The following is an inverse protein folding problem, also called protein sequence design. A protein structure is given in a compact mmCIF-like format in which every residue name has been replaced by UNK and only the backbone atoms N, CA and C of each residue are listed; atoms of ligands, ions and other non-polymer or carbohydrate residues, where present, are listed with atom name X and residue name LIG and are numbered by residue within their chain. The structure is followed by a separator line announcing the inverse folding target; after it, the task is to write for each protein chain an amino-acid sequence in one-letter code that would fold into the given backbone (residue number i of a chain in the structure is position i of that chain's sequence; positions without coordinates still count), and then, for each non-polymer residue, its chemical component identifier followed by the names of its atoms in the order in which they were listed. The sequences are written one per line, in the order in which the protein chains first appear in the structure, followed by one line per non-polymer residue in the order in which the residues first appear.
data_IF_805490158114
#
_entry.id   IF_805490158114
#
_cell.length_a   1.000
_cell.length_b   1.000
_cell.length_c   1.000
_cell.angle_alpha   90.00
_cell.angle_beta   90.00
_cell.angle_gamma   90.00
#
_symmetry.space_group_name_H-M   'P 1'
#
loop_
_entity.id
_entity.type
_entity.pdbx_description
1 polymer ?
#
# COMPACT_ATOMS: atom_id res chain seq x y z
N UNK A 1 -36.01 -7.07 -58.89
CA UNK A 1 -36.44 -8.13 -58.01
C UNK A 1 -35.05 -9.64 -58.64
N UNK A 2 -34.76 -10.41 -57.54
CA UNK A 2 -34.03 -11.49 -57.22
C UNK A 2 -32.21 -10.60 -57.61
N UNK A 3 -31.62 -12.26 -56.82
CA UNK A 3 -30.37 -11.61 -56.03
C UNK A 3 -29.24 -12.31 -56.11
N UNK A 4 -27.88 -12.34 -55.63
CA UNK A 4 -27.08 -13.24 -55.77
C UNK A 4 -25.56 -13.27 -56.31
N UNK A 5 -24.60 -13.37 -55.24
CA UNK A 5 -22.79 -13.66 -54.68
C UNK A 5 -22.00 -13.61 -55.88
N UNK A 6 -21.17 -13.72 -55.52
CA UNK A 6 -19.33 -14.93 -55.59
C UNK A 6 -18.49 -14.19 -57.01
N UNK A 7 -17.61 -14.18 -56.36
CA UNK A 7 -16.14 -14.50 -56.96
C UNK A 7 -15.01 -13.30 -57.73
N UNK A 8 -14.16 -13.62 -56.32
CA UNK A 8 -12.74 -13.64 -56.64
C UNK A 8 -11.88 -12.91 -57.38
N UNK A 9 -10.64 -12.39 -57.67
CA UNK A 9 -9.34 -12.21 -58.00
C UNK A 9 -8.74 -11.66 -59.52
N UNK A 10 -7.41 -11.28 -58.87
CA UNK A 10 -6.40 -11.23 -59.98
C UNK A 10 -6.79 -9.63 -60.81
N UNK A 11 -5.63 -9.21 -61.42
CA UNK A 11 -3.66 -8.71 -61.10
C UNK A 11 -3.78 -7.64 -61.88
N UNK A 12 -2.71 -7.47 -61.10
CA UNK A 12 -1.59 -6.15 -62.27
C UNK A 12 -1.61 -4.70 -61.72
N UNK A 13 -0.69 -4.59 -60.10
CA UNK A 13 0.21 -3.81 -60.64
C UNK A 13 0.30 -2.58 -61.40
N UNK A 14 0.27 -1.20 -60.87
CA UNK A 14 1.55 -0.32 -61.64
C UNK A 14 2.13 0.72 -60.41
N UNK A 15 3.52 0.49 -60.05
CA UNK A 15 4.40 1.20 -59.24
C UNK A 15 4.27 2.70 -59.07
N UNK A 16 4.31 2.38 -57.69
CA UNK A 16 4.96 4.11 -56.84
C UNK A 16 5.88 3.68 -56.01
N UNK A 17 7.02 4.92 -56.60
CA UNK A 17 8.42 4.76 -55.20
C UNK A 17 8.72 5.06 -54.56
N UNK A 18 8.89 4.55 -53.41
CA UNK A 18 9.40 4.72 -51.84
C UNK A 18 9.83 5.93 -52.20
N UNK A 19 9.48 7.34 -51.38
CA UNK A 19 10.53 8.10 -50.49
C UNK A 19 10.27 8.09 -48.99
N UNK A 20 10.63 7.27 -48.14
CA UNK A 20 10.78 7.27 -46.75
C UNK A 20 11.29 8.48 -46.36
N UNK A 21 10.73 9.95 -46.17
CA UNK A 21 11.70 11.11 -45.63
C UNK A 21 11.84 10.36 -44.07
N UNK A 22 12.14 9.94 -43.44
CA UNK A 22 12.54 10.20 -41.70
C UNK A 22 12.82 11.09 -41.48
N UNK A 23 11.42 12.08 -41.30
CA UNK A 23 11.50 13.01 -40.54
C UNK A 23 11.64 12.31 -38.87
N UNK A 24 13.31 12.97 -38.56
CA UNK A 24 13.72 12.60 -37.22
C UNK A 24 12.92 13.87 -36.44
N UNK A 25 12.65 13.23 -35.56
CA UNK A 25 11.63 14.30 -34.86
C UNK A 25 13.00 15.22 -34.25
N UNK A 26 13.29 16.49 -34.77
CA UNK A 26 14.02 17.50 -34.45
C UNK A 26 13.13 17.84 -33.32
N UNK A 27 14.18 17.88 -31.99
CA UNK A 27 14.44 18.52 -30.88
C UNK A 27 13.52 19.83 -30.78
N UNK A 28 12.56 19.13 -30.13
CA UNK A 28 12.00 20.81 -29.88
C UNK A 28 13.08 21.84 -28.74
N UNK A 29 13.99 22.79 -29.38
CA UNK A 29 14.27 23.25 -28.30
C UNK A 29 12.94 24.38 -27.97
N UNK A 30 12.50 24.70 -27.16
CA UNK A 30 11.41 25.54 -26.51
C UNK A 30 12.28 26.95 -26.77
N UNK A 31 12.25 27.86 -27.56
CA UNK A 31 12.39 29.26 -27.11
C UNK A 31 12.13 29.59 -26.21
N UNK A 32 12.42 30.27 -25.44
CA UNK A 32 11.55 30.76 -24.23
C UNK A 32 10.80 31.92 -24.78
N UNK A 33 9.47 31.72 -25.08
CA UNK A 33 8.80 33.12 -26.21
C UNK A 33 8.20 34.08 -24.28
N UNK A 34 8.98 35.14 -24.87
CA UNK A 34 8.87 36.48 -24.00
C UNK A 34 7.79 36.65 -24.26
N UNK A 35 7.27 36.95 -22.62
CA UNK A 35 5.43 37.86 -22.97
C UNK A 35 5.66 39.31 -23.45
N UNK A 36 5.13 39.63 -24.61
CA UNK A 36 4.12 40.78 -25.39
C UNK A 36 3.75 41.80 -23.69
N UNK A 37 4.43 42.83 -23.61
CA UNK A 37 4.21 43.49 -22.43
C UNK A 37 2.93 44.19 -22.28
N UNK A 38 2.16 44.20 -23.56
CA UNK A 38 0.38 44.16 -23.47
C UNK A 38 -0.30 43.48 -22.71
N UNK A 39 0.20 41.70 -23.04
CA UNK A 39 -0.09 40.72 -22.44
C UNK A 39 0.71 40.22 -20.78
N UNK A 40 0.93 41.06 -20.23
CA UNK A 40 1.24 40.97 -18.97
C UNK A 40 0.26 40.99 -17.58
N UNK A 41 -0.16 39.87 -17.47
CA UNK A 41 -1.15 40.10 -16.47
C UNK A 41 -0.60 40.78 -15.37
N UNK A 42 -1.47 42.02 -14.87
CA UNK A 42 -1.41 42.57 -13.87
C UNK A 42 -2.65 42.57 -12.90
N UNK A 43 -3.69 41.75 -13.08
CA UNK A 43 -4.63 40.93 -12.06
C UNK A 43 -5.16 39.55 -12.40
N UNK A 44 -5.92 38.92 -11.54
CA UNK A 44 -6.36 37.48 -11.84
C UNK A 44 -7.56 37.46 -12.40
N UNK A 45 -7.84 37.93 -13.98
CA UNK A 45 -9.05 38.06 -14.34
C UNK A 45 -9.62 36.83 -15.34
N UNK A 46 -11.14 37.10 -15.44
CA UNK A 46 -11.34 36.55 -17.03
C UNK A 46 -10.37 36.38 -18.03
N UNK A 47 -9.83 37.17 -18.02
CA UNK A 47 -9.15 37.10 -19.70
C UNK A 47 -8.21 36.06 -19.74
N UNK A 48 -7.56 35.53 -18.62
CA UNK A 48 -6.23 35.01 -18.10
C UNK A 48 -7.24 33.62 -18.43
N UNK A 49 -8.46 33.19 -18.37
CA UNK A 49 -8.94 31.79 -19.25
C UNK A 49 -8.57 31.88 -20.24
N UNK A 50 -8.61 32.89 -21.17
CA UNK A 50 -8.57 32.38 -22.77
C UNK A 50 -7.33 32.30 -22.58
N UNK A 51 -5.88 32.30 -22.00
CA UNK A 51 -4.66 32.19 -22.69
C UNK A 51 -4.44 30.99 -22.64
N UNK A 52 -3.57 30.16 -23.53
CA UNK A 52 -3.16 29.14 -23.77
C UNK A 52 -1.98 29.18 -22.67
N UNK A 53 -1.50 27.90 -22.39
CA UNK A 53 -0.67 27.25 -21.41
C UNK A 53 0.54 28.31 -21.76
N UNK A 54 1.41 28.60 -22.90
CA UNK A 54 2.71 29.01 -22.87
C UNK A 54 2.53 30.76 -22.29
N UNK A 55 1.21 30.97 -22.84
CA UNK A 55 0.89 32.59 -22.41
C UNK A 55 1.16 32.65 -20.84
N UNK A 56 0.17 31.69 -20.25
CA UNK A 56 0.30 31.66 -18.76
C UNK A 56 1.92 31.87 -18.51
N UNK A 57 2.61 31.15 -18.70
CA UNK A 57 3.99 30.58 -18.28
C UNK A 57 4.59 32.01 -18.76
N UNK A 58 4.70 32.76 -20.05
CA UNK A 58 5.35 33.60 -20.43
C UNK A 58 4.80 35.11 -19.19
N UNK A 59 3.49 35.08 -19.21
CA UNK A 59 2.65 36.32 -18.86
C UNK A 59 2.49 36.51 -17.57
N UNK A 60 2.17 35.39 -16.62
CA UNK A 60 1.99 35.33 -14.99
C UNK A 60 2.77 35.30 -14.30
N UNK A 61 3.01 36.30 -13.48
CA UNK A 61 4.32 36.14 -12.25
C UNK A 61 3.14 35.63 -10.93
N UNK A 62 4.08 34.72 -10.22
CA UNK A 62 3.95 33.64 -9.44
C UNK A 62 3.63 34.82 -8.10
N UNK A 63 4.29 35.87 -7.91
CA UNK A 63 3.57 36.39 -6.78
C UNK A 63 2.36 37.17 -7.08
N UNK A 64 1.80 37.55 -8.07
CA UNK A 64 0.48 37.79 -8.72
C UNK A 64 -0.32 36.40 -8.19
N UNK A 65 -0.40 35.15 -8.60
CA UNK A 65 -0.79 34.53 -8.29
C UNK A 65 -1.68 34.00 -6.86
N UNK A 66 0.32 34.10 -5.87
CA UNK A 66 -0.03 33.94 -4.40
C UNK A 66 -0.54 35.08 -3.97
N UNK A 67 -0.69 36.31 -4.24
CA UNK A 67 -1.39 37.45 -3.55
C UNK A 67 -3.36 37.15 -4.05
N UNK A 68 -3.37 36.36 -5.08
CA UNK A 68 -4.87 36.68 -5.45
C UNK A 68 -5.26 35.05 -5.74
N UNK A 69 -4.93 34.25 -5.17
CA UNK A 69 -5.47 32.64 -4.76
C UNK A 69 -6.90 32.82 -4.86
N UNK A 70 -7.53 33.52 -3.51
CA UNK A 70 -8.82 33.02 -4.07
C UNK A 70 -9.85 33.53 -5.09
N UNK A 71 -8.81 34.42 -5.90
CA UNK A 71 -8.97 34.57 -7.97
C UNK A 71 -9.06 33.39 -8.64
N UNK A 72 -7.94 32.63 -8.45
CA UNK A 72 -7.97 31.81 -8.66
C UNK A 72 -8.82 30.22 -9.01
N UNK A 73 -9.34 30.64 -7.60
CA UNK A 73 -10.38 29.13 -7.48
C UNK A 73 -11.56 29.67 -7.75
N UNK A 74 -11.94 31.07 -7.95
CA UNK A 74 -13.11 31.41 -8.44
C UNK A 74 -13.05 31.30 -9.77
N UNK A 75 -12.80 31.51 -10.63
CA UNK A 75 -12.55 31.19 -12.30
C UNK A 75 -12.23 29.70 -12.74
N UNK A 76 -12.91 29.59 -14.03
CA UNK A 76 -13.07 28.39 -14.46
C UNK A 76 -11.80 27.96 -15.20
N UNK A 77 -10.42 27.89 -14.70
CA UNK A 77 -9.65 27.68 -15.05
C UNK A 77 -9.15 26.20 -15.23
N UNK A 78 -8.59 25.67 -16.52
CA UNK A 78 -8.20 24.06 -17.04
C UNK A 78 -7.85 23.72 -16.18
N UNK A 79 -7.36 22.03 -15.96
CA UNK A 79 -6.05 21.38 -15.01
C UNK A 79 -5.16 22.28 -15.86
N UNK A 80 -4.89 21.94 -16.53
CA UNK A 80 -3.75 22.59 -17.60
C UNK A 80 -3.45 23.42 -17.53
N UNK A 81 -4.23 24.88 -17.42
CA UNK A 81 -3.87 26.39 -16.66
C UNK A 81 -3.32 25.78 -15.42
N UNK A 82 -3.65 25.11 -13.99
CA UNK A 82 -3.68 25.20 -13.02
C UNK A 82 -2.49 24.33 -12.75
N UNK A 83 -1.97 23.64 -13.67
CA UNK A 83 -0.54 23.07 -13.93
C UNK A 83 0.64 23.96 -14.04
N UNK A 84 0.34 25.00 -14.87
CA UNK A 84 0.83 26.35 -15.33
C UNK A 84 1.34 27.03 -13.79
N UNK A 85 0.21 27.41 -13.19
CA UNK A 85 0.08 28.18 -12.21
C UNK A 85 0.80 27.31 -10.88
N UNK A 86 0.88 25.91 -11.01
CA UNK A 86 1.44 24.99 -9.99
C UNK A 86 2.99 25.37 -10.16
N UNK A 87 3.19 25.30 -11.60
CA UNK A 87 4.85 25.46 -11.94
C UNK A 87 5.31 26.42 -11.65
N UNK A 88 4.39 28.30 -11.71
CA UNK A 88 5.07 29.27 -11.03
C UNK A 88 4.72 29.08 -9.90
N UNK A 89 4.08 29.08 -8.94
CA UNK A 89 4.09 28.52 -7.78
C UNK A 89 5.21 28.08 -7.21
N UNK A 90 5.56 27.01 -7.37
CA UNK A 90 6.65 26.65 -6.80
C UNK A 90 7.98 26.63 -7.32
N UNK A 91 7.72 27.67 -8.44
CA UNK A 91 9.37 28.38 -9.08
C UNK A 91 9.38 29.60 -7.90
N UNK A 92 8.05 30.24 -7.57
CA UNK A 92 8.46 31.21 -6.38
C UNK A 92 8.76 30.88 -4.99
N UNK A 93 8.55 29.99 -5.05
CA UNK A 93 8.35 29.15 -3.54
C UNK A 93 8.76 27.94 -4.00
N UNK A 94 10.78 27.95 -3.95
CA UNK A 94 11.26 26.67 -3.78
C UNK A 94 11.02 25.48 -2.36
N UNK A 95 11.07 26.39 -1.71
CA UNK A 95 11.19 25.77 -0.18
C UNK A 95 9.62 25.07 0.15
N UNK A 96 8.20 25.45 -0.45
CA UNK A 96 7.19 25.17 0.08
C UNK A 96 6.27 26.82 -0.07
N UNK A 97 5.13 26.73 -0.21
CA UNK A 97 4.27 27.86 0.22
C UNK A 97 4.05 28.14 1.56
N UNK A 98 3.71 29.53 1.83
CA UNK A 98 4.02 30.35 3.38
C UNK A 98 2.75 29.53 2.95
N UNK A 99 2.05 29.79 4.83
CA UNK A 99 0.52 29.69 5.60
C UNK A 99 -0.59 30.72 4.81
N UNK A 100 0.06 31.41 4.73
CA UNK A 100 -0.61 32.94 4.13
C UNK A 100 -0.73 32.41 2.65
N UNK A 101 -0.58 31.66 1.89
CA UNK A 101 -0.86 31.09 0.60
C UNK A 101 -1.88 29.79 1.06
N UNK A 102 -1.72 28.90 1.78
CA UNK A 102 -1.87 27.44 2.48
C UNK A 102 -3.46 27.82 2.86
N UNK A 103 -3.70 29.04 3.36
CA UNK A 103 -5.13 29.25 3.99
C UNK A 103 -5.91 29.59 2.78
N UNK A 104 -5.24 30.11 1.09
CA UNK A 104 -6.59 30.66 0.42
C UNK A 104 -6.32 29.31 -1.10
N UNK A 105 -5.81 28.15 -0.86
CA UNK A 105 -5.81 27.77 -1.77
C UNK A 105 -6.75 27.08 -2.16
N UNK A 106 -7.89 26.78 -1.18
CA UNK A 106 -9.45 26.47 -1.57
C UNK A 106 -9.15 25.13 -2.48
N UNK A 107 -9.78 24.59 -3.72
CA UNK A 107 -10.24 24.37 -4.87
C UNK A 107 -8.61 23.99 -5.69
N UNK A 108 -7.68 24.90 -5.33
CA UNK A 108 -6.26 24.59 -6.41
C UNK A 108 -5.77 23.69 -5.01
N UNK A 109 -6.05 23.47 -4.20
CA UNK A 109 -5.09 22.13 -3.47
C UNK A 109 -5.44 20.92 -3.73
N UNK A 110 -6.79 20.51 -4.54
CA UNK A 110 -6.49 19.48 -5.92
C UNK A 110 -5.56 19.34 -6.85
N UNK A 111 -4.46 20.37 -7.07
CA UNK A 111 -3.45 20.47 -7.99
C UNK A 111 -2.39 19.79 -7.37
N UNK A 112 -2.43 19.62 -6.05
CA UNK A 112 -1.31 19.87 -5.39
C UNK A 112 -0.64 18.46 -5.04
N UNK A 113 0.40 17.78 -4.75
CA UNK A 113 0.73 16.41 -4.60
C UNK A 113 0.94 16.16 -3.14
N UNK A 114 1.00 15.10 -2.57
CA UNK A 114 1.97 14.90 -1.46
C UNK A 114 3.23 15.29 -1.67
N UNK A 115 4.23 15.22 -1.96
CA UNK A 115 5.07 15.64 -2.03
C UNK A 115 5.45 17.39 -2.35
N UNK A 116 4.69 17.51 -2.63
CA UNK A 116 4.46 19.08 -2.48
C UNK A 116 4.08 19.98 -1.19
N UNK A 117 2.89 19.49 -0.67
CA UNK A 117 2.54 19.13 1.15
C UNK A 117 3.52 19.36 1.89
N UNK A 118 4.46 18.15 1.55
CA UNK A 118 5.41 17.55 2.61
C UNK A 118 6.45 18.66 2.74
N UNK A 119 6.39 20.12 1.86
CA UNK A 119 7.57 21.27 2.02
C UNK A 119 6.95 22.15 3.27
N UNK A 120 5.60 21.94 3.53
CA UNK A 120 4.99 23.36 3.49
C UNK A 120 4.78 23.47 5.51
N UNK A 121 4.50 24.54 5.67
CA UNK A 121 4.25 24.65 7.63
C UNK A 121 2.94 24.83 7.35
N UNK A 122 2.60 23.68 8.23
CA UNK A 122 0.60 23.94 8.70
C UNK A 122 0.66 23.89 10.24
N UNK A 123 0.10 25.76 10.62
CA UNK A 123 0.34 25.80 11.97
C UNK A 123 -1.17 25.79 13.03
N UNK A 124 -2.30 26.15 11.81
CA UNK A 124 -3.74 26.12 11.90
C UNK A 124 -4.70 25.00 11.82
N UNK A 125 -4.91 24.63 12.82
CA UNK A 125 -6.31 23.90 12.41
C UNK A 125 -7.17 24.73 11.46
N UNK A 126 -7.78 25.57 11.34
CA UNK A 126 -8.70 25.99 10.52
C UNK A 126 -8.09 25.85 9.33
N UNK A 127 -7.25 26.17 9.08
CA UNK A 127 -6.42 26.22 7.28
C UNK A 127 -6.69 24.26 7.21
N UNK A 128 -6.74 23.33 8.08
CA UNK A 128 -6.69 21.93 7.79
C UNK A 128 -8.13 21.68 7.85
N UNK A 129 -9.31 22.58 8.66
CA UNK A 129 -10.31 21.98 8.10
C UNK A 129 -10.74 22.66 6.85
N UNK A 130 -10.48 23.65 6.83
CA UNK A 130 -11.10 24.14 4.83
C UNK A 130 -10.27 23.24 4.16
N UNK A 131 -9.05 22.74 3.91
CA UNK A 131 -8.60 21.79 3.07
C UNK A 131 -9.40 20.17 2.91
N UNK A 132 -9.61 20.14 4.41
CA UNK A 132 -10.19 18.93 4.60
C UNK A 132 -11.82 18.86 3.95
N UNK A 133 -12.47 20.10 3.75
CA UNK A 133 -13.64 19.86 3.73
C UNK A 133 -14.24 20.05 1.55
N UNK A 134 -12.48 20.88 1.60
CA UNK A 134 -12.35 20.96 -0.18
C UNK A 134 -12.12 19.74 -0.99
N UNK A 135 -11.48 18.88 0.15
CA UNK A 135 -11.10 17.08 -0.45
C UNK A 135 -12.17 16.07 -0.08
N UNK A 136 -13.35 16.65 0.56
CA UNK A 136 -14.53 15.47 1.03
C UNK A 136 -14.57 15.15 -0.24
N UNK A 137 -14.77 14.01 -0.29
CA UNK A 137 -15.82 13.26 -2.10
C UNK A 137 -14.85 13.39 -3.03
N UNK A 138 -13.79 13.59 -2.73
CA UNK A 138 -12.18 13.59 -3.82
C UNK A 138 -11.61 12.36 -3.41
N UNK A 139 -11.37 11.83 -4.14
CA UNK A 139 -9.80 10.92 -3.47
C UNK A 139 -8.52 11.14 -3.65
N UNK A 140 -8.72 11.79 -2.84
CA UNK A 140 -7.34 12.97 -2.10
C UNK A 140 -6.97 12.63 -1.05
N UNK A 141 -6.60 11.06 -0.71
CA UNK A 141 -6.10 10.16 0.54
C UNK A 141 -4.75 10.86 0.60
N UNK A 142 -4.10 10.27 0.14
CA UNK A 142 -2.42 10.62 0.07
C UNK A 142 -2.34 12.26 0.24
N UNK A 143 -3.01 13.12 -0.23
CA UNK A 143 -2.99 14.52 0.36
C UNK A 143 -3.33 14.35 1.62
N UNK A 144 -4.84 14.33 2.23
CA UNK A 144 -5.04 14.30 3.34
C UNK A 144 -4.32 13.92 4.34
N UNK A 145 -2.97 12.90 4.26
CA UNK A 145 -2.29 12.17 5.07
C UNK A 145 -1.16 12.66 4.94
N UNK A 146 -0.74 13.66 4.45
CA UNK A 146 0.25 14.45 4.21
C UNK A 146 0.34 15.41 4.75
N UNK A 147 -0.99 15.91 5.03
CA UNK A 147 -1.36 17.37 5.55
C UNK A 147 -1.59 17.19 6.85
N UNK A 148 -2.13 15.93 7.38
CA UNK A 148 -2.17 15.19 9.14
C UNK A 148 -0.78 15.05 9.41
N UNK A 149 -0.28 14.60 8.90
CA UNK A 149 1.21 14.60 9.41
C UNK A 149 2.12 15.73 9.09
N UNK A 150 1.92 16.93 8.39
CA UNK A 150 2.51 18.21 8.80
C UNK A 150 2.26 18.97 9.44
N UNK A 151 0.86 19.02 9.79
CA UNK A 151 -0.04 19.25 11.25
C UNK A 151 0.47 18.80 12.30
N UNK A 152 0.77 17.92 12.34
CA UNK A 152 1.08 16.59 13.74
C UNK A 152 2.19 17.09 13.98
N UNK A 153 3.29 16.74 12.70
CA UNK A 153 4.98 17.56 12.65
C UNK A 153 5.24 18.89 13.68
N UNK A 154 4.24 20.07 12.82
CA UNK A 154 4.12 21.33 13.37
C UNK A 154 3.57 21.33 14.89
N UNK A 155 3.02 19.88 15.53
CA UNK A 155 2.84 20.28 17.10
C UNK A 155 1.62 20.17 16.89
N UNK A 156 0.91 20.62 16.14
CA UNK A 156 -1.27 20.45 16.48
C UNK A 156 -1.29 19.43 16.51
N UNK A 157 -2.77 19.84 17.00
CA UNK A 157 -3.36 18.39 17.64
C UNK A 157 -4.73 18.84 16.98
N UNK A 158 -5.60 17.83 16.28
CA UNK A 158 -6.86 17.68 16.00
C UNK A 158 -7.76 17.11 17.04
N UNK A 159 -8.95 18.57 16.61
CA UNK A 159 -10.25 18.20 17.45
C UNK A 159 -10.71 17.18 17.57
N UNK A 160 -11.80 16.66 18.40
CA UNK A 160 -13.00 15.37 18.03
C UNK A 160 -13.41 15.57 16.80
N UNK A 161 -14.15 16.84 16.66
CA UNK A 161 -15.13 17.11 15.04
C UNK A 161 -14.04 17.15 13.57
N UNK A 162 -12.57 17.33 13.86
CA UNK A 162 -11.76 17.41 12.63
C UNK A 162 -11.91 16.09 12.68
N UNK A 163 -11.58 14.85 13.84
CA UNK A 163 -11.18 12.97 14.14
C UNK A 163 -12.26 12.88 12.97
N UNK A 164 -13.67 13.40 13.40
CA UNK A 164 -15.07 12.87 13.00
C UNK A 164 -15.19 12.91 11.28
N UNK A 165 -14.63 13.88 11.06
CA UNK A 165 -14.59 14.10 9.52
C UNK A 165 -13.32 13.57 8.96
N UNK A 166 -12.34 13.00 9.21
CA UNK A 166 -11.62 12.25 8.84
C UNK A 166 -11.89 10.81 8.84
N UNK A 167 -13.20 10.15 9.38
CA UNK A 167 -13.80 9.08 9.33
C UNK A 167 -14.37 9.27 7.81
N UNK A 168 -14.50 9.67 7.10
CA UNK A 168 -15.21 9.89 5.65
C UNK A 168 -14.11 9.86 4.54
N UNK A 169 -12.75 9.63 4.71
CA UNK A 169 -11.55 9.70 4.17
C UNK A 169 -11.07 8.02 4.44
N UNK A 170 -9.95 7.80 3.62
CA UNK A 170 -9.45 6.50 3.38
C UNK A 170 -8.67 6.42 4.78
N UNK A 171 -7.85 5.22 5.52
CA UNK A 171 -7.42 5.31 6.95
C UNK A 171 -6.07 5.36 6.90
N UNK A 172 -5.57 5.77 5.67
CA UNK A 172 -4.00 6.26 5.46
C UNK A 172 -3.60 7.63 6.22
N UNK A 173 -4.08 7.65 7.02
CA UNK A 173 -3.91 9.05 8.18
C UNK A 173 -3.47 8.11 9.90
N UNK A 174 -3.78 7.66 9.54
CA UNK A 174 -3.95 6.47 11.30
C UNK A 174 -2.74 6.86 11.47
N UNK A 175 -1.25 6.12 10.95
CA UNK A 175 -0.12 6.68 11.30
C UNK A 175 0.66 7.51 11.48
N UNK A 176 -0.38 8.84 11.08
CA UNK A 176 0.21 10.13 11.63
C UNK A 176 -0.28 11.37 12.40
N UNK A 177 -1.55 10.26 13.08
CA UNK A 177 -2.31 11.04 14.75
C UNK A 177 -1.17 10.52 15.85
N UNK A 178 -1.43 11.43 16.77
CA UNK A 178 -0.51 11.20 17.97
C UNK A 178 -1.54 9.70 18.89
N UNK A 179 -0.85 9.32 19.63
CA UNK A 179 -1.61 7.87 20.75
C UNK A 179 -2.74 8.07 21.39
N UNK A 180 -2.61 9.81 21.69
CA UNK A 180 -3.78 9.91 22.24
C UNK A 180 -5.32 10.99 21.36
N UNK A 181 -4.75 10.94 20.31
CA UNK A 181 -5.95 11.20 19.22
C UNK A 181 -6.66 9.55 18.66
N UNK A 182 -5.67 8.58 18.23
CA UNK A 182 -6.15 7.67 18.48
C UNK A 182 -7.11 6.51 18.92
N UNK A 183 -7.10 7.07 20.66
CA UNK A 183 -8.04 6.57 21.79
C UNK A 183 -9.37 7.66 21.24
N UNK A 184 -9.46 8.57 19.73
CA UNK A 184 -10.92 9.38 19.92
C UNK A 184 -11.21 8.87 18.94
N UNK A 185 -10.33 8.07 17.75
CA UNK A 185 -11.12 7.80 16.20
C UNK A 185 -12.25 6.73 16.29
N UNK A 186 -13.45 6.74 15.50
CA UNK A 186 -14.01 6.31 15.89
C UNK A 186 -14.11 4.69 15.32
N UNK A 187 -14.53 4.03 15.98
CA UNK A 187 -14.53 2.37 15.66
C UNK A 187 -14.13 2.03 14.76
N UNK A 188 -15.56 2.43 13.75
CA UNK A 188 -15.86 2.23 12.02
C UNK A 188 -15.05 2.85 11.76
N UNK A 189 -13.93 3.53 11.31
CA UNK A 189 -12.18 3.47 10.89
C UNK A 189 -11.92 2.25 11.02
N UNK A 190 -11.66 1.45 11.89
CA UNK A 190 -10.98 0.46 12.16
C UNK A 190 -11.09 -1.03 11.57
N UNK A 191 -12.49 -0.66 11.40
CA UNK A 191 -13.36 -1.58 10.49
C UNK A 191 -12.89 -1.64 9.13
N UNK A 192 -12.26 -0.14 8.33
CA UNK A 192 -12.64 -0.05 6.85
C UNK A 192 -10.60 0.15 6.70
N UNK A 193 -10.34 0.15 7.38
CA UNK A 193 -8.63 -0.42 7.74
C UNK A 193 -7.59 -1.88 7.08
N UNK A 194 -7.01 -1.11 6.25
CA UNK A 194 -6.43 -3.01 5.80
C UNK A 194 -4.84 -2.26 6.17
N UNK A 195 -4.47 -3.67 5.53
CA UNK A 195 -2.60 -4.06 6.00
C UNK A 195 -2.07 -2.18 5.49
N UNK A 196 -1.92 -1.96 4.13
CA UNK A 196 -1.69 -1.11 3.56
C UNK A 196 -1.46 0.23 4.32
N UNK A 197 -2.56 0.34 4.85
CA UNK A 197 -3.06 1.66 5.87
C UNK A 197 -2.59 1.53 7.16
N UNK A 198 -1.84 0.79 7.45
CA UNK A 198 -1.39 0.61 9.25
C UNK A 198 1.09 0.18 8.90
N UNK A 199 0.75 0.22 7.58
CA UNK A 199 2.65 0.16 7.38
C UNK A 199 3.71 1.10 7.86
N UNK A 200 2.88 2.29 7.88
CA UNK A 200 3.35 3.35 8.27
C UNK A 200 3.41 3.55 9.89
N UNK A 201 2.55 2.79 10.59
CA UNK A 201 2.93 3.14 11.62
C UNK A 201 3.61 2.76 13.01
N UNK A 202 3.70 3.28 13.99
CA UNK A 202 5.27 3.02 14.78
C UNK A 202 4.45 2.16 15.60
N UNK A 203 5.25 1.55 16.74
CA UNK A 203 4.94 0.75 17.81
C UNK A 203 3.86 1.22 18.57
N UNK A 204 3.97 3.11 19.20
CA UNK A 204 3.73 3.37 20.46
C UNK A 204 1.77 3.69 19.49
N UNK A 205 1.76 3.67 18.16
CA UNK A 205 0.35 3.93 17.48
C UNK A 205 -0.24 2.34 17.23
N UNK A 206 0.39 1.74 17.47
CA UNK A 206 0.04 -0.04 17.52
C UNK A 206 -0.58 -0.44 18.37
N UNK A 207 0.15 -0.01 19.78
CA UNK A 207 -0.27 -0.56 20.84
C UNK A 207 -1.51 0.22 21.34
N UNK A 208 -1.78 1.69 20.16
CA UNK A 208 -2.87 1.77 20.82
C UNK A 208 -4.32 1.53 20.10
N UNK A 209 -4.28 1.31 18.91
CA UNK A 209 -4.91 1.19 17.73
C UNK A 209 -5.45 -1.08 17.80
N UNK A 210 -4.22 -1.33 18.20
CA UNK A 210 -4.80 -3.19 18.67
C UNK A 210 -5.89 -3.13 19.56
N UNK A 211 -5.70 -3.33 21.16
CA UNK A 211 -6.76 -2.78 22.19
C UNK A 211 -8.08 -2.74 21.39
N UNK A 212 -8.16 -1.41 20.67
CA UNK A 212 -9.56 -0.51 20.04
C UNK A 212 -9.75 -1.24 19.27
N UNK A 213 -9.21 -2.22 18.33
CA UNK A 213 -9.76 -2.65 17.11
C UNK A 213 -10.16 -4.03 17.76
N UNK A 214 -9.57 -4.68 19.02
CA UNK A 214 -9.58 -5.71 19.45
C UNK A 214 -11.32 -5.36 20.27
N UNK A 215 -11.72 -4.71 20.83
CA UNK A 215 -12.18 -4.05 21.07
C UNK A 215 -13.55 -3.40 20.36
N UNK A 216 -13.65 -2.92 18.78
CA UNK A 216 -14.33 -2.99 18.30
C UNK A 216 -15.23 -4.30 17.24
N UNK A 217 -14.05 -5.46 17.43
CA UNK A 217 -14.28 -6.51 16.90
C UNK A 217 -14.64 -7.46 17.71
N UNK A 218 -15.18 -7.57 18.73
CA UNK A 218 -16.04 -8.35 20.08
C UNK A 218 -17.02 -8.86 19.40
N UNK A 219 -17.79 -8.68 18.45
CA UNK A 219 -19.60 -9.24 17.80
C UNK A 219 -18.92 -10.19 17.08
N UNK A 220 -17.63 -10.13 16.61
CA UNK A 220 -17.10 -11.13 15.16
C UNK A 220 -16.21 -12.07 16.29
N UNK A 221 -16.79 -12.93 15.30
CA UNK A 221 -15.78 -14.69 15.91
C UNK A 221 -15.19 -14.93 14.97
N UNK A 222 -14.28 -16.85 15.04
CA UNK A 222 -13.81 -17.56 14.13
C UNK A 222 -13.09 -16.71 12.94
N UNK A 223 -13.10 -17.35 12.06
CA UNK A 223 -12.48 -16.81 10.38
C UNK A 223 -12.51 -14.96 9.92
N UNK A 224 -13.80 -14.37 10.67
CA UNK A 224 -14.04 -12.94 10.34
C UNK A 224 -12.95 -11.92 11.45
N UNK A 225 -12.93 -12.67 12.32
CA UNK A 225 -11.97 -11.87 13.25
C UNK A 225 -10.86 -12.03 13.42
N UNK A 226 -10.10 -12.85 12.56
CA UNK A 226 -8.72 -13.45 12.61
C UNK A 226 -8.35 -12.57 11.17
N UNK A 227 -9.22 -12.41 10.66
CA UNK A 227 -9.11 -11.61 9.40
C UNK A 227 -9.17 -10.03 9.52
N UNK A 228 -10.25 -9.67 10.38
CA UNK A 228 -10.23 -8.41 10.80
C UNK A 228 -9.19 -7.67 11.34
N UNK A 229 -9.00 -8.87 12.49
CA UNK A 229 -7.73 -8.35 13.86
C UNK A 229 -6.01 -8.16 13.01
N UNK A 230 -5.95 -9.16 11.91
CA UNK A 230 -5.00 -9.15 11.93
C UNK A 230 -3.65 -7.90 11.20
N UNK A 231 -4.61 -7.16 10.66
CA UNK A 231 -3.61 -5.72 10.42
C UNK A 231 -2.97 -4.82 11.62
N UNK A 232 -3.95 -5.12 12.95
CA UNK A 232 -3.27 -4.66 13.78
C UNK A 232 -2.30 -4.60 14.75
N UNK A 233 -2.11 -6.50 14.11
CA UNK A 233 -0.94 -7.55 15.07
C UNK A 233 0.61 -6.94 14.47
N UNK A 234 0.73 -5.78 13.98
CA UNK A 234 2.14 -5.50 13.57
C UNK A 234 2.79 -6.21 12.80
N UNK A 235 4.22 -5.68 12.59
CA UNK A 235 4.75 -6.97 11.88
C UNK A 235 5.57 -7.81 13.18
N UNK A 236 5.61 -7.45 13.94
CA UNK A 236 6.43 -8.61 14.97
C UNK A 236 6.06 -9.72 15.63
N UNK A 237 4.63 -9.56 15.70
CA UNK A 237 3.36 -10.23 15.60
C UNK A 237 2.67 -11.09 13.94
N UNK A 238 2.92 -10.31 13.23
CA UNK A 238 2.34 -10.53 11.77
C UNK A 238 3.34 -11.34 11.46
N UNK A 239 4.48 -11.28 11.53
CA UNK A 239 5.80 -12.47 11.39
C UNK A 239 5.04 -14.18 12.03
N UNK A 240 4.83 -14.25 13.22
CA UNK A 240 4.20 -15.25 13.18
C UNK A 240 2.43 -15.30 12.44
N UNK A 241 1.74 -14.17 12.52
CA UNK A 241 0.36 -14.35 11.90
C UNK A 241 0.68 -14.33 10.37
N UNK A 242 1.71 -14.45 9.75
CA UNK A 242 1.66 -13.65 8.32
C UNK A 242 3.02 -13.97 7.35
N UNK A 243 3.19 -15.59 6.83
CA UNK A 243 4.22 -16.21 5.98
C UNK A 243 4.65 -15.02 4.62
N UNK A 244 5.84 -14.06 5.30
CA UNK A 244 6.65 -14.11 3.97
C UNK A 244 7.42 -12.53 4.31
N UNK A 245 8.42 -12.91 5.64
CA UNK A 245 9.28 -11.86 5.61
C UNK A 245 10.48 -11.67 4.77
N UNK A 246 10.78 -10.74 3.79
CA UNK A 246 11.92 -11.18 2.97
C UNK A 246 13.18 -10.40 4.07
N UNK A 247 13.71 -11.35 5.09
CA UNK A 247 14.21 -10.77 5.51
C UNK A 247 15.82 -10.46 5.40
N UNK A 248 15.69 -8.90 5.91
CA UNK A 248 17.06 -7.90 5.63
C UNK A 248 16.29 -6.39 7.03
N UNK A 249 16.39 -7.12 8.12
CA UNK A 249 16.63 -6.60 9.04
C UNK A 249 16.84 -7.51 10.42
N UNK A 250 18.23 -6.75 11.55
CA UNK A 250 18.96 -7.89 12.16
C UNK A 250 18.17 -7.07 13.99
N UNK A 251 17.21 -8.33 14.40
CA UNK A 251 17.35 -8.29 15.97
C UNK A 251 17.00 -9.88 15.96
N UNK A 252 17.95 -10.08 16.63
CA UNK A 252 18.05 -11.89 17.35
C UNK A 252 17.14 -11.96 18.71
N UNK A 253 15.83 -12.50 18.64
CA UNK A 253 15.04 -12.50 19.87
C UNK A 253 13.40 -12.48 19.08
N UNK A 254 13.63 -13.77 18.18
CA UNK A 254 12.01 -14.76 17.73
C UNK A 254 11.30 -15.52 18.91
N UNK A 255 11.26 -15.52 20.06
CA UNK A 255 10.36 -16.88 20.76
C UNK A 255 9.09 -16.61 19.78
N UNK A 256 8.72 -17.91 19.23
CA UNK A 256 7.08 -18.40 18.93
C UNK A 256 6.48 -17.72 19.83
N UNK A 257 5.37 -17.16 19.70
CA UNK A 257 4.22 -16.73 21.02
C UNK A 257 4.00 -18.01 21.62
N UNK A 258 4.22 -17.93 22.81
CA UNK A 258 3.36 -18.75 23.65
C UNK A 258 2.07 -18.92 23.55
N UNK A 259 1.75 -19.89 24.33
CA UNK A 259 -0.16 -20.35 24.61
C UNK A 259 -0.57 -19.29 25.24
N UNK A 260 0.22 -18.81 26.68
CA UNK A 260 -0.37 -18.05 27.54
C UNK A 260 -0.71 -16.72 26.64
N UNK A 261 0.54 -16.25 25.95
CA UNK A 261 0.67 -14.86 25.05
C UNK A 261 -0.54 -15.13 24.18
N UNK A 262 -1.46 -16.33 23.56
CA UNK A 262 -2.04 -16.24 22.38
C UNK A 262 -3.37 -15.88 22.92
N UNK A 263 -3.31 -16.41 24.03
CA UNK A 263 -4.77 -16.36 25.11
C UNK A 263 -5.00 -15.24 25.49
N UNK A 264 -4.18 -14.51 25.80
CA UNK A 264 -4.00 -12.90 26.59
C UNK A 264 -4.56 -11.83 25.08
N UNK A 265 -3.89 -12.65 23.97
CA UNK A 265 -4.41 -11.75 22.08
C UNK A 265 -5.37 -11.87 22.04
N UNK A 266 -6.11 -13.22 21.88
CA UNK A 266 -6.87 -13.69 21.77
C UNK A 266 -8.64 -13.79 22.67
N UNK A 267 -8.28 -13.21 24.12
CA UNK A 267 -9.23 -13.71 24.83
C UNK A 267 -10.88 -14.40 24.47
N UNK A 268 -11.94 -13.90 24.31
CA UNK A 268 -13.28 -14.46 24.13
C UNK A 268 -13.09 -15.11 22.64
N UNK A 269 -12.35 -15.30 21.74
CA UNK A 269 -11.88 -15.34 20.47
C UNK A 269 -10.95 -17.01 20.14
N UNK A 270 -10.74 -17.24 21.55
CA UNK A 270 -9.56 -17.98 21.36
C UNK A 270 -10.14 -19.73 20.60
N UNK A 271 -11.32 -19.50 20.69
CA UNK A 271 -12.07 -20.41 20.39
C UNK A 271 -12.46 -20.38 18.76
N UNK A 272 -11.68 -19.71 18.54
CA UNK A 272 -11.99 -19.48 16.93
C UNK A 272 -10.66 -20.17 15.90
N UNK A 273 -9.63 -20.68 17.36
CA UNK A 273 -7.99 -20.77 16.30
C UNK A 273 -8.76 -22.24 15.77
N UNK A 274 -9.82 -22.95 16.59
CA UNK A 274 -10.04 -24.27 15.70
C UNK A 274 -10.10 -24.27 14.46
N UNK A 275 -11.13 -23.24 13.51
CA UNK A 275 -11.80 -22.66 12.80
C UNK A 275 -10.19 -22.44 11.67
N UNK A 276 -9.62 -22.00 12.25
CA UNK A 276 -8.32 -21.90 11.07
C UNK A 276 -6.88 -22.82 11.58
N UNK A 277 -7.44 -23.81 12.27
CA UNK A 277 -6.40 -24.91 12.26
C UNK A 277 -5.37 -25.28 10.95
N UNK A 278 -5.74 -25.15 10.01
CA UNK A 278 -5.38 -25.95 8.76
C UNK A 278 -5.00 -24.65 7.98
N UNK A 279 -5.40 -23.44 8.18
CA UNK A 279 -4.99 -21.84 7.77
C UNK A 279 -3.64 -21.29 7.86
N UNK A 280 -2.25 -21.12 7.44
CA UNK A 280 -1.56 -20.30 7.61
C UNK A 280 -1.98 -18.78 8.05
N UNK A 281 -1.70 -18.19 8.80
CA UNK A 281 -0.57 -18.91 10.33
C UNK A 281 -1.00 -19.97 10.90
N UNK A 282 -2.42 -19.82 11.68
CA UNK A 282 -2.48 -20.32 12.92
C UNK A 282 -1.99 -21.87 12.96
N UNK A 283 -1.97 -22.49 11.56
CA UNK A 283 -0.87 -23.82 11.17
C UNK A 283 0.16 -24.03 11.60
N UNK A 284 1.11 -22.75 11.19
CA UNK A 284 2.54 -22.43 11.56
C UNK A 284 2.57 -22.34 12.83
N UNK A 285 1.83 -21.23 13.68
CA UNK A 285 1.94 -21.53 15.15
C UNK A 285 2.23 -22.75 16.16
N UNK A 286 0.87 -23.35 15.77
CA UNK A 286 0.45 -24.87 16.15
C UNK A 286 1.69 -25.84 16.53
N UNK A 287 2.10 -26.02 14.23
CA UNK A 287 3.45 -26.81 14.49
C UNK A 287 4.77 -26.52 15.38
N UNK A 288 4.77 -25.25 15.79
CA UNK A 288 6.29 -24.81 16.99
C UNK A 288 5.23 -25.53 18.06
N UNK A 289 4.06 -25.47 18.71
CA UNK A 289 3.89 -25.42 20.22
C UNK A 289 3.96 -27.28 20.39
N UNK A 290 4.29 -27.24 21.87
CA UNK A 290 4.39 -28.04 22.36
C UNK A 290 2.25 -29.13 22.49
N UNK A 291 2.47 -30.17 22.05
CA UNK A 291 0.97 -31.04 22.10
C UNK A 291 0.23 -30.71 22.93
N UNK A 292 0.97 -30.89 24.16
CA UNK A 292 0.31 -30.83 25.56
C UNK A 292 0.25 -29.60 25.85
N UNK A 293 0.86 -28.45 25.67
CA UNK A 293 0.58 -27.41 25.63
C UNK A 293 -0.70 -26.94 24.74
N UNK A 294 -0.75 -27.40 23.91
CA UNK A 294 -2.02 -26.99 23.22
C UNK A 294 -3.40 -27.87 23.50
N UNK A 295 -3.53 -28.83 23.68
CA UNK A 295 -4.14 -29.69 24.61
C UNK A 295 -4.98 -29.08 25.67
N UNK A 296 -3.88 -28.18 26.62
CA UNK A 296 -4.35 -27.28 27.67
C UNK A 296 -5.26 -26.71 27.67
N UNK A 297 -5.65 -26.05 25.92
CA UNK A 297 -6.73 -24.87 25.76
C UNK A 297 -7.80 -25.64 25.44
N UNK A 298 -7.75 -26.68 26.02
CA UNK A 298 -9.29 -28.10 25.55
C UNK A 298 -10.24 -27.59 23.94
N UNK A 299 -9.59 -27.06 23.08
CA UNK A 299 -10.03 -26.86 21.81
C UNK A 299 -9.74 -27.82 20.60
N UNK A 300 -9.11 -29.68 21.28
CA UNK A 300 -8.60 -30.17 20.10
C UNK A 300 -7.96 -29.92 19.31
N UNK A 301 -6.83 -28.90 19.50
CA UNK A 301 -5.77 -28.78 18.29
C UNK A 301 -4.78 -29.78 18.10
N UNK A 302 -4.39 -29.85 16.97
CA UNK A 302 -3.95 -31.41 16.83
C UNK A 302 -2.25 -30.85 15.59
N UNK A 303 -1.56 -31.49 15.41
CA UNK A 303 -0.48 -30.97 14.68
C UNK A 303 1.00 -30.11 15.40
N UNK A 304 0.75 -30.32 16.63
CA UNK A 304 1.90 -29.71 17.42
C UNK A 304 3.13 -30.78 17.63
N UNK A 305 3.96 -30.70 18.88
CA UNK A 305 5.12 -31.25 18.77
C UNK A 305 4.87 -32.42 19.88
N UNK A 306 5.06 -33.63 19.06
CA UNK A 306 4.82 -34.66 20.21
C UNK A 306 6.04 -35.04 21.26
N UNK A 307 4.52 -35.03 22.43
CA UNK A 307 5.42 -35.16 24.03
C UNK A 307 6.31 -36.68 24.01
N UNK A 308 7.05 -36.72 23.78
CA UNK A 308 8.08 -37.98 23.77
C UNK A 308 9.18 -38.37 22.81
N UNK A 309 9.26 -39.66 22.69
CA UNK A 309 10.58 -40.39 21.55
C UNK A 309 9.33 -40.09 20.19
N UNK A 310 9.69 -39.62 18.84
CA UNK A 310 9.57 -40.48 17.60
C UNK A 310 9.44 -41.74 17.71
N UNK A 311 8.26 -42.98 17.58
CA UNK A 311 9.04 -44.28 17.16
C UNK A 311 8.79 -44.15 15.72
N UNK A 312 9.75 -43.65 15.00
CA UNK A 312 9.87 -44.10 13.70
C UNK A 312 9.82 -45.27 13.30
N UNK A 313 8.43 -46.04 12.53
CA UNK A 313 8.14 -47.25 12.56
C UNK A 313 9.30 -47.35 10.90
N UNK A 314 10.34 -47.73 11.28
CA UNK A 314 11.48 -48.00 9.84
C UNK A 314 11.21 -49.14 8.66
N UNK A 315 9.69 -49.81 8.94
CA UNK A 315 9.08 -50.58 8.65
C UNK A 315 9.06 -50.87 7.11
N UNK A 316 9.13 -49.53 6.60
CA UNK A 316 9.57 -49.06 4.68
C UNK A 316 10.70 -49.19 4.71
N UNK A 317 11.36 -50.38 4.81
CA UNK A 317 12.41 -50.83 3.98
C UNK A 317 12.32 -51.72 3.07
N UNK A 318 11.78 -51.62 2.51
CA UNK A 318 11.26 -52.83 1.59
C UNK A 318 10.82 -52.74 0.18
N UNK A 319 10.08 -51.14 -0.35
CA UNK A 319 10.26 -50.45 -1.42
C UNK A 319 11.12 -49.97 -1.92
N UNK A 320 12.37 -49.75 -1.77
CA UNK A 320 13.14 -48.78 -2.17
C UNK A 320 14.50 -49.90 -2.53
N UNK A 321 14.18 -50.51 -3.16
CA UNK A 321 15.89 -51.98 -3.72
C UNK A 321 15.11 -52.29 -4.92
N UNK A 322 14.05 -51.77 -5.34
CA UNK A 322 13.95 -51.79 -7.20
C UNK A 322 14.87 -51.89 -7.99
N UNK A 323 15.91 -52.71 -8.01
CA UNK A 323 16.90 -52.96 -9.11
C UNK A 323 16.70 -52.91 -10.59
N UNK A 324 16.41 -52.48 -11.27
CA UNK A 324 16.42 -52.83 -12.66
C UNK A 324 17.17 -53.87 -13.11
N UNK A 325 16.40 -54.99 -13.52
CA UNK A 325 17.17 -55.62 -14.67
C UNK A 325 16.30 -56.11 -15.57
N UNK A 326 16.49 -55.12 -16.94
CA UNK A 326 16.42 -55.88 -18.07
C UNK A 326 16.94 -57.32 -18.38
N UNK A 327 15.44 -57.88 -19.29
CA UNK A 327 16.11 -59.15 -19.98
C UNK A 327 16.85 -60.57 -19.14
N UNK A 328 15.59 -61.74 -19.96
CA UNK A 328 15.38 -63.12 -20.71
C UNK A 328 16.18 -64.56 -19.74
N UNK A 329 15.17 -65.34 -20.77
CA UNK A 329 14.99 -66.89 -19.68
C UNK A 329 16.27 -67.77 -19.71
N UNK A 330 16.02 -68.59 -18.81
CA UNK A 330 16.46 -69.66 -18.40
C UNK A 330 17.18 -70.39 -17.11
N UNK A 331 17.88 -71.20 -16.81
CA UNK A 331 18.11 -71.64 -15.39
C UNK A 331 19.79 -72.01 -15.02
N UNK A 332 19.68 -72.02 -13.69
CA UNK A 332 21.02 -72.83 -12.91
C UNK A 332 22.31 -72.72 -13.13
N UNK A 333 23.28 -72.18 -12.17
CA UNK A 333 24.40 -72.88 -11.46
C UNK A 333 25.06 -71.89 -10.21
N UNK A 334 24.91 -72.60 -9.64
CA UNK A 334 26.39 -72.57 -8.70
C UNK A 334 27.35 -71.20 -8.28
N UNK A 335 27.34 -70.90 -6.84
CA UNK A 335 28.50 -70.65 -6.50
C UNK A 335 29.17 -69.13 -5.91
N UNK A 336 28.99 -68.48 -4.57
CA UNK A 336 29.67 -67.60 -3.87
C UNK A 336 31.00 -67.90 -3.90
N UNK A 337 31.88 -66.69 -3.19
CA UNK A 337 31.68 -65.39 -3.31
C UNK A 337 32.70 -64.14 -3.62
N UNK A 338 33.10 -63.36 -2.46
CA UNK A 338 34.72 -62.42 -1.93
C UNK A 338 34.68 -61.15 -3.22
N UNK A 339 35.42 -60.27 -3.02
CA UNK A 339 35.54 -59.15 -1.93
C UNK A 339 36.13 -58.34 -2.20
N UNK A 340 36.01 -57.10 -1.41
CA UNK A 340 36.84 -55.88 -1.24
C UNK A 340 36.65 -54.60 -1.88
N UNK A 341 36.62 -53.79 -1.38
CA UNK A 341 37.04 -52.01 -1.20
C UNK A 341 36.81 -51.30 -2.76
N UNK A 342 36.85 -50.13 -1.91
CA UNK A 342 37.07 -49.14 -0.78
C UNK A 342 36.48 -47.51 -1.89
N UNK A 343 36.24 -46.54 -1.24
CA UNK A 343 36.50 -45.15 -0.99
C UNK A 343 36.86 -44.39 -2.24
N UNK A 344 36.63 -43.24 -2.83
CA UNK A 344 36.97 -42.15 -2.87
C UNK A 344 35.99 -41.23 -3.33
N UNK A 345 35.76 -40.28 -3.36
CA UNK A 345 35.83 -38.73 -3.28
C UNK A 345 36.18 -38.38 -3.88
N UNK A 346 35.04 -37.36 -4.50
CA UNK A 346 35.41 -35.74 -5.10
C UNK A 346 33.94 -35.25 -4.46
#
# INVERSE_FOLDING_TARGET
MTPWLQGTSRDLSRQRPELTIFLSRDRRDTEKKVCPPERKAHAVDENLVLYEEWELEACVDGALLAAQMDLVNMLPFTYQQLGVFKHKLDEFYPQGYPESLIQHLGYFFLELTPADIHKWNVTSLETVKALLQVSKGQKRDGQVAALIARYEAGGGQLDKATLDTLATFSPTYLCFLSPEQLGSVQPSVLWAARPQHLEACRPPQMHVLYPRAHAAFQNVSGSEYFAKIKPYLGEALGSVFGGKATLTAPWGLWQPLTIAEVQNLLGPNLVGLKAEEENSPVREWILRQRQDDLDSLGLGLHGGIPNGYLVMDLSFREALSGAARLLGPGPVLTATPTLLLALTLK
#
